data_IF_633181173160
#
_entry.id   IF_633181173160
#
_cell.length_a   1.000
_cell.length_b   1.000
_cell.length_c   1.000
_cell.angle_alpha   90.00
_cell.angle_beta   90.00
_cell.angle_gamma   90.00
#
_symmetry.space_group_name_H-M   'P 1'
#
loop_
_entity.id
_entity.type
_entity.pdbx_description
1 polymer ?
#
# COMPACT_ATOMS: atom_id res chain seq x y z
N UNK A 1 1.19 14.04 -10.27
CA UNK A 1 0.73 13.12 -9.75
C UNK A 1 1.82 12.29 -9.22
N UNK A 2 2.24 11.04 -8.37
CA UNK A 2 3.11 10.49 -7.90
C UNK A 2 2.47 9.13 -7.60
N UNK A 3 2.97 8.15 -7.93
CA UNK A 3 2.74 6.75 -8.17
C UNK A 3 3.99 5.80 -7.68
N UNK A 4 3.57 5.15 -6.12
CA UNK A 4 5.16 5.00 -5.44
C UNK A 4 4.73 3.51 -5.36
N UNK A 5 5.37 2.52 -6.03
CA UNK A 5 5.12 0.66 -6.11
C UNK A 5 5.58 0.54 -4.38
N UNK A 6 4.23 -0.44 -4.07
CA UNK A 6 5.02 -0.86 -2.55
C UNK A 6 5.02 -2.00 -2.62
N UNK A 7 4.32 -2.67 -3.38
CA UNK A 7 4.66 -4.45 -3.41
C UNK A 7 4.04 -4.88 -4.43
N UNK A 8 4.89 -5.10 -5.37
CA UNK A 8 4.89 -6.20 -6.56
C UNK A 8 5.97 -7.65 -6.62
N UNK A 9 5.95 -7.99 -7.90
CA UNK A 9 6.35 -9.22 -7.97
C UNK A 9 7.84 -9.12 -8.05
N UNK A 10 8.19 -8.11 -8.37
CA UNK A 10 9.62 -7.69 -8.90
C UNK A 10 10.25 -6.49 -7.60
N UNK A 11 11.24 -6.90 -7.10
CA UNK A 11 12.32 -5.99 -6.06
C UNK A 11 12.93 -4.77 -6.84
N UNK A 12 12.96 -4.20 -5.93
CA UNK A 12 13.59 -2.99 -6.52
C UNK A 12 14.44 -2.00 -5.37
N UNK A 13 15.72 -1.46 -5.24
CA UNK A 13 16.23 -0.78 -4.72
C UNK A 13 16.11 -1.25 -2.81
N UNK A 14 16.45 -2.96 -2.85
CA UNK A 14 16.49 -2.87 -1.39
C UNK A 14 15.24 -3.64 -0.83
N UNK A 15 14.31 -3.18 -1.40
CA UNK A 15 13.05 -3.26 -0.99
C UNK A 15 12.46 -4.88 -1.54
N UNK A 16 11.60 -5.63 -0.41
CA UNK A 16 11.30 -6.96 -1.21
C UNK A 16 10.12 -6.79 -1.66
N UNK A 17 9.57 -8.34 -2.40
CA UNK A 17 9.23 -8.45 -3.26
C UNK A 17 8.38 -9.63 -3.11
N UNK A 18 7.23 -9.83 -2.95
CA UNK A 18 6.04 -10.67 -3.23
C UNK A 18 5.14 -10.73 -4.07
N UNK A 19 4.49 -12.18 -4.63
CA UNK A 19 2.86 -11.89 -5.12
C UNK A 19 1.88 -11.13 -4.80
N UNK A 20 1.51 -9.61 -4.86
CA UNK A 20 0.57 -9.35 -4.93
C UNK A 20 0.90 -7.58 -5.12
N UNK A 21 -0.19 -6.90 -5.48
CA UNK A 21 0.08 -5.28 -5.79
C UNK A 21 -0.20 -4.34 -4.98
N UNK A 22 0.63 -3.19 -4.46
CA UNK A 22 -0.26 -2.46 -3.47
C UNK A 22 0.83 -1.26 -4.07
N UNK A 23 -0.58 0.51 -4.25
CA UNK A 23 0.64 1.20 -4.93
C UNK A 23 -0.07 2.64 -3.85
N UNK A 24 1.30 3.55 -3.61
CA UNK A 24 0.82 4.68 -2.87
C UNK A 24 1.09 5.57 -3.76
N UNK A 25 -0.43 6.68 -4.16
CA UNK A 25 -0.31 7.59 -4.68
C UNK A 25 -0.81 8.85 -4.42
N UNK A 26 -0.10 10.22 -4.71
CA UNK A 26 0.27 11.35 -4.22
C UNK A 26 -0.65 12.43 -5.75
N UNK A 27 -1.51 12.74 -5.05
CA UNK A 27 -1.91 14.02 -6.04
C UNK A 27 -2.52 15.14 -5.11
N UNK A 28 -2.01 16.33 -5.72
CA UNK A 28 -2.37 17.34 -5.11
C UNK A 28 -2.54 17.62 -3.52
N UNK A 29 -1.55 17.07 -2.76
CA UNK A 29 -1.55 17.49 -1.59
C UNK A 29 -2.39 15.90 -0.67
N UNK A 30 -3.04 14.88 -1.18
CA UNK A 30 -3.69 13.85 -1.02
C UNK A 30 -3.37 12.90 -1.65
N UNK A 31 -3.61 12.23 -0.23
CA UNK A 31 -2.35 10.10 -0.49
C UNK A 31 -3.80 9.45 -0.69
N UNK A 32 -3.54 8.44 -1.23
CA UNK A 32 -4.40 7.31 -1.99
C UNK A 32 -3.88 5.85 -2.01
N UNK A 33 -4.12 4.95 -1.78
CA UNK A 33 -3.91 3.55 -1.48
C UNK A 33 -4.42 2.78 -2.27
N UNK A 34 -3.84 2.31 -3.38
CA UNK A 34 -4.26 1.47 -4.38
C UNK A 34 -4.03 -0.50 -3.74
N UNK A 35 -5.06 -1.37 -3.38
CA UNK A 35 -4.44 -2.63 -2.77
C UNK A 35 -3.46 -2.53 -1.78
N UNK A 36 -3.26 -3.66 -0.95
CA UNK A 36 -2.76 -4.18 -0.09
C UNK A 36 -1.52 -5.18 -0.27
N UNK A 37 -1.49 -5.60 -1.40
CA UNK A 37 -0.97 -6.54 -1.75
C UNK A 37 -1.38 -7.87 -0.58
N UNK A 38 -0.07 -9.22 -0.54
CA UNK A 38 -0.12 -10.26 -0.03
C UNK A 38 -0.41 -10.68 1.30
N UNK A 39 0.40 -9.28 2.50
CA UNK A 39 0.84 -9.26 3.60
C UNK A 39 0.72 -8.36 4.03
N UNK A 40 1.86 -8.00 5.01
CA UNK A 40 2.24 -6.98 5.66
C UNK A 40 3.44 -5.91 5.08
N UNK A 41 3.92 -6.61 3.63
CA UNK A 41 4.93 -5.95 2.73
C UNK A 41 4.77 -4.83 2.17
N UNK A 42 3.89 -4.49 2.19
CA UNK A 42 3.42 -2.93 1.25
C UNK A 42 4.01 -2.01 2.65
N UNK A 43 3.24 -2.44 3.58
CA UNK A 43 3.64 -1.69 4.55
C UNK A 43 4.40 -1.50 5.21
N UNK A 44 5.40 -2.38 5.59
CA UNK A 44 7.02 -2.02 6.05
C UNK A 44 8.42 -1.92 4.54
N UNK A 45 7.58 -1.27 3.26
CA UNK A 45 8.23 -0.64 2.30
C UNK A 45 7.59 0.09 2.21
N UNK A 46 6.74 0.51 2.81
CA UNK A 46 5.80 2.30 3.06
C UNK A 46 7.00 2.69 4.15
N UNK A 47 6.95 1.87 4.83
CA UNK A 47 7.81 2.88 6.20
C UNK A 47 9.20 3.00 5.58
N UNK A 48 10.30 1.85 4.92
CA UNK A 48 11.55 2.15 4.70
C UNK A 48 11.63 3.24 3.56
N UNK A 49 10.54 3.77 2.76
CA UNK A 49 10.57 4.50 1.99
C UNK A 49 10.49 6.05 2.29
N UNK A 50 10.20 5.77 4.22
CA UNK A 50 9.69 7.48 4.96
C UNK A 50 7.74 7.54 3.84
N UNK A 51 6.77 6.94 3.79
CA UNK A 51 5.68 7.36 3.36
C UNK A 51 4.78 6.87 4.11
N UNK A 52 3.66 8.04 4.72
CA UNK A 52 2.50 7.71 5.95
C UNK A 52 1.68 7.03 5.51
N UNK A 53 1.70 5.95 5.72
CA UNK A 53 0.39 5.03 5.66
C UNK A 53 -0.82 5.62 6.21
N UNK A 54 -0.75 6.42 7.77
CA UNK A 54 -1.66 7.31 8.42
C UNK A 54 -2.00 8.52 7.80
N UNK A 55 -1.38 8.78 6.96
CA UNK A 55 -1.94 10.11 6.08
C UNK A 55 -2.74 9.87 4.83
N UNK A 56 -3.39 8.18 4.05
CA UNK A 56 -3.98 7.79 3.42
C UNK A 56 -5.71 8.58 3.84
N UNK A 57 -5.73 9.22 3.00
CA UNK A 57 -7.00 9.66 2.98
C UNK A 57 -8.15 9.01 2.62
N UNK A 58 -8.19 7.44 2.02
CA UNK A 58 -9.08 6.50 1.74
C UNK A 58 -8.06 5.72 0.38
N UNK A 59 -8.40 4.01 1.06
CA UNK A 59 -8.02 3.24 -0.23
C UNK A 59 -9.12 2.50 -1.07
N UNK A 60 -8.37 1.97 -2.25
CA UNK A 60 -9.41 1.69 -3.26
C UNK A 60 -8.71 -0.02 -3.53
N UNK A 61 -9.79 -0.93 -3.38
CA UNK A 61 -9.16 -2.50 -4.14
C UNK A 61 -10.08 -2.68 -5.03
N UNK A 62 -8.65 -2.91 -5.78
CA UNK A 62 -8.91 -2.65 -7.33
C UNK A 62 -10.26 -4.48 -7.55
N UNK A 63 -10.24 -5.54 -7.01
CA UNK A 63 -10.63 -6.50 -6.93
C UNK A 63 -10.62 -7.59 -5.40
N UNK A 64 -11.35 -8.18 -4.72
CA UNK A 64 -11.41 -8.77 -3.65
C UNK A 64 -10.76 -9.83 -3.89
N UNK A 65 -9.18 -9.99 -4.39
CA UNK A 65 -8.64 -11.73 -4.36
C UNK A 65 -7.29 -11.20 -3.39
N UNK A 66 -6.92 -12.44 -2.95
CA UNK A 66 -5.74 -12.53 -1.66
C UNK A 66 -4.87 -12.05 -1.74
N UNK A 67 -3.94 -11.64 -3.08
CA UNK A 67 -2.99 -10.68 -3.38
C UNK A 67 -3.11 -9.78 -3.16
N UNK A 68 -4.41 -8.96 -3.33
CA UNK A 68 -4.85 -7.64 -3.47
C UNK A 68 -5.48 -6.71 -2.19
N UNK A 69 -5.66 -8.01 -1.34
CA UNK A 69 -6.62 -7.20 -0.42
C UNK A 69 -6.18 -7.97 1.47
N UNK A 70 -5.31 -9.00 1.35
CA UNK A 70 -4.83 -9.64 2.96
C UNK A 70 -3.90 -9.11 3.31
N UNK A 71 -3.27 -7.38 2.93
CA UNK A 71 -2.65 -6.77 3.62
C UNK A 71 -3.67 -5.20 4.43
N UNK A 72 -4.77 -5.80 4.46
CA UNK A 72 -5.64 -4.40 4.88
C UNK A 72 -5.85 -4.67 6.50
N UNK A 73 -5.57 -5.95 7.32
CA UNK A 73 -4.88 -5.63 9.11
C UNK A 73 -4.16 -4.21 8.77
N UNK A 74 -2.95 -5.04 8.12
CA UNK A 74 -1.84 -4.48 8.23
C UNK A 74 -2.20 -2.49 8.18
N UNK A 75 -2.72 -1.96 6.97
CA UNK A 75 -3.09 -0.77 6.81
C UNK A 75 -3.91 -0.18 8.03
N UNK A 76 -4.99 -0.92 8.15
CA UNK A 76 -5.81 -0.55 9.37
C UNK A 76 -5.01 -0.96 10.79
N UNK A 77 -3.75 -0.76 10.85
CA UNK A 77 -3.66 -1.42 12.11
C UNK A 77 -2.69 0.16 12.37
N UNK A 78 -2.39 0.68 10.93
CA UNK A 78 -1.48 2.30 11.07
C UNK A 78 -2.41 3.46 10.69
N UNK A 79 -3.50 3.58 10.16
CA UNK A 79 -5.17 4.13 9.85
C UNK A 79 -6.32 3.37 9.73
N UNK A 80 -6.92 3.68 11.34
CA UNK A 80 -8.01 3.05 11.27
C UNK A 80 -9.01 3.74 10.95
N UNK A 81 -9.08 4.98 10.33
CA UNK A 81 -9.82 6.07 10.19
C UNK A 81 -10.19 6.00 8.54
N UNK A 82 -9.35 5.68 7.92
CA UNK A 82 -9.44 5.70 6.45
C UNK A 82 -10.53 4.78 5.68
N UNK A 83 -11.37 5.16 4.91
CA UNK A 83 -12.13 4.14 4.08
C UNK A 83 -11.46 3.66 3.18
N UNK A 84 -11.69 2.11 2.94
CA UNK A 84 -11.55 1.18 1.86
C UNK A 84 -12.58 0.57 0.45
#
# INVERSE_FOLDING_TARGET
MRITVLSDNLPARGLEAEWGLSLYLEYQGHALLLDTGASDLFARNAEALGLDLGAVAFGVLSHAHWDHANGMDAFFARNPSAPF
#
